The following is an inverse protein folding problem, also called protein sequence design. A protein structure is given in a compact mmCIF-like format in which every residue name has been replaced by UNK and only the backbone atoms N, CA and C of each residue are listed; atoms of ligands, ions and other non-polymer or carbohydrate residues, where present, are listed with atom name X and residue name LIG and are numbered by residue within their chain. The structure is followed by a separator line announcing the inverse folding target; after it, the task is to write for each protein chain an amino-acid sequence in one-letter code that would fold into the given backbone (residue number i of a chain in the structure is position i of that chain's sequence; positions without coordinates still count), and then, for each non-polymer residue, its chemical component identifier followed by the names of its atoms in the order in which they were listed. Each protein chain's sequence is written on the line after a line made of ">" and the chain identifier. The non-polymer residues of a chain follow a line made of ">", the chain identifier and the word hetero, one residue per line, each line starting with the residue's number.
data_IF_955427994418
#
_entry.id   IF_955427994418
#
_cell.length_a   1.000
_cell.length_b   1.000
_cell.length_c   1.000
_cell.angle_alpha   90.00
_cell.angle_beta   90.00
_cell.angle_gamma   90.00
#
_symmetry.space_group_name_H-M   'P 1'
#
loop_
_entity.id
_entity.type
_entity.pdbx_description
1 polymer ?
#
# COMPACT_ATOMS: atom_id res chain seq x y z
N UNK A 1 10.05 -13.56 41.50
CA UNK A 1 10.94 -12.65 40.68
C UNK A 1 11.65 -13.64 40.11
N UNK A 2 11.40 -13.35 38.70
CA UNK A 2 11.54 -14.27 37.35
C UNK A 2 12.54 -13.96 36.66
N UNK A 3 13.57 -13.94 35.71
CA UNK A 3 14.00 -14.12 34.75
C UNK A 3 12.83 -14.12 33.44
N UNK A 4 12.91 -12.68 32.80
CA UNK A 4 11.51 -12.68 31.50
C UNK A 4 12.14 -12.14 30.38
N UNK A 5 11.61 -11.93 29.56
CA UNK A 5 11.94 -11.05 28.64
C UNK A 5 10.58 -9.86 28.73
N UNK A 6 11.26 -8.43 29.02
CA UNK A 6 10.33 -7.34 29.05
C UNK A 6 10.02 -6.63 28.00
N UNK A 7 9.53 -6.35 27.51
CA UNK A 7 8.70 -5.46 26.56
C UNK A 7 7.50 -4.60 26.30
N UNK A 8 8.40 -2.99 26.45
CA UNK A 8 7.52 -2.25 26.01
C UNK A 8 6.93 -1.47 24.60
N UNK A 9 5.34 -1.87 24.61
CA UNK A 9 5.11 -1.45 23.24
C UNK A 9 3.81 -0.19 23.59
N UNK A 10 4.01 -0.02 22.19
CA UNK A 10 2.94 0.76 22.07
C UNK A 10 1.64 0.22 21.47
N UNK A 11 0.16 0.32 21.48
CA UNK A 11 -0.84 -0.44 21.19
C UNK A 11 -1.54 0.64 20.69
N UNK A 12 -1.82 -0.29 18.91
CA UNK A 12 -2.70 0.93 18.44
C UNK A 12 -3.64 0.00 17.26
N UNK A 13 -4.71 0.52 16.62
CA UNK A 13 -5.35 -0.20 15.81
C UNK A 13 -4.99 0.27 14.93
N UNK A 14 -5.49 -0.23 13.50
CA UNK A 14 -5.28 -0.08 12.29
C UNK A 14 -5.87 -0.61 10.76
N UNK A 15 -5.37 -1.03 10.03
CA UNK A 15 -5.78 -1.62 8.75
C UNK A 15 -4.97 -2.09 8.07
N UNK A 16 -4.71 -2.89 7.13
CA UNK A 16 -4.43 -3.40 5.95
C UNK A 16 -4.66 -2.86 4.24
N UNK A 17 -3.67 -1.76 3.85
CA UNK A 17 -3.73 -1.14 2.67
C UNK A 17 -3.22 -1.76 1.74
N UNK A 18 -3.55 -1.90 0.72
CA UNK A 18 -2.71 -1.21 -0.74
C UNK A 18 -2.02 -0.48 -1.14
N UNK A 19 -1.04 0.15 -1.26
CA UNK A 19 -0.48 1.34 -1.90
C UNK A 19 -0.48 1.25 -3.76
N UNK A 20 -1.06 0.50 -4.21
CA UNK A 20 -0.42 0.58 -5.63
C UNK A 20 -1.80 -0.63 -6.18
N UNK A 21 -3.13 0.67 -6.48
CA UNK A 21 -4.42 0.52 -7.04
C UNK A 21 -4.47 1.34 -8.60
N UNK A 22 -4.86 -0.10 -9.21
CA UNK A 22 -5.23 0.74 -10.33
C UNK A 22 -6.61 1.19 -10.84
N UNK A 23 -7.01 2.06 -11.37
CA UNK A 23 -8.74 2.04 -11.43
C UNK A 23 -8.38 2.58 -12.99
N UNK A 24 -8.80 1.46 -13.78
CA UNK A 24 -9.18 1.76 -15.55
C UNK A 24 -10.40 2.30 -15.67
N UNK A 25 -10.31 3.54 -16.21
CA UNK A 25 -11.65 4.30 -16.47
C UNK A 25 -11.04 4.63 -18.15
N UNK A 26 -12.00 4.41 -18.60
CA UNK A 26 -12.40 5.06 -19.81
C UNK A 26 -12.44 6.32 -20.55
N UNK A 27 -11.46 6.42 -21.43
CA UNK A 27 -10.78 7.65 -21.73
C UNK A 27 -12.13 8.48 -22.47
N UNK A 28 -12.86 7.52 -23.10
CA UNK A 28 -13.48 8.06 -24.38
C UNK A 28 -15.09 7.14 -23.70
N UNK A 29 -16.23 7.55 -24.30
CA UNK A 29 -17.59 7.25 -24.04
C UNK A 29 -17.68 5.90 -25.00
N UNK A 30 -18.37 5.07 -25.02
CA UNK A 30 -18.29 4.21 -25.38
C UNK A 30 -19.46 2.73 -25.00
N UNK A 31 -19.96 1.82 -25.87
CA UNK A 31 -20.62 0.74 -25.87
C UNK A 31 -19.61 -0.46 -25.14
N UNK A 32 -19.84 -1.01 -24.16
CA UNK A 32 -18.65 -1.94 -23.76
C UNK A 32 -19.04 -3.44 -24.64
N UNK A 33 -17.65 -4.04 -25.89
CA UNK A 33 -18.03 -4.99 -26.42
C UNK A 33 -17.50 -6.20 -25.73
N UNK A 34 -16.42 -6.18 -25.08
CA UNK A 34 -15.49 -7.53 -24.27
C UNK A 34 -15.27 -6.81 -22.95
N UNK A 35 -15.53 -7.73 -22.04
CA UNK A 35 -14.93 -7.78 -20.72
C UNK A 35 -13.93 -8.98 -20.34
N UNK A 36 -12.25 -8.74 -20.16
CA UNK A 36 -11.69 -9.56 -20.58
C UNK A 36 -11.10 -10.27 -18.75
N UNK A 37 -11.94 -9.76 -17.80
CA UNK A 37 -11.48 -10.00 -16.58
C UNK A 37 -12.42 -10.00 -15.90
N UNK A 38 -12.57 -11.06 -15.27
CA UNK A 38 -12.99 -11.17 -13.63
C UNK A 38 -13.25 -10.81 -12.30
N UNK A 39 -13.60 -10.58 -11.67
CA UNK A 39 -13.66 -10.45 -10.16
C UNK A 39 -12.84 -11.58 -9.50
N UNK A 40 -11.86 -10.95 -8.65
CA UNK A 40 -11.04 -12.37 -8.13
C UNK A 40 -10.09 -12.77 -8.97
N UNK A 41 -10.07 -12.29 -10.34
CA UNK A 41 -8.88 -13.10 -10.70
C UNK A 41 -7.83 -12.57 -10.99
N UNK A 42 -6.71 -13.06 -11.24
CA UNK A 42 -4.95 -12.34 -11.46
C UNK A 42 -5.42 -11.83 -13.02
N UNK A 43 -4.16 -11.05 -13.57
CA UNK A 43 -3.96 -10.21 -14.40
C UNK A 43 -2.35 -9.79 -14.32
N UNK A 44 -1.69 -9.61 -15.59
CA UNK A 44 -0.28 -9.23 -15.49
C UNK A 44 -0.30 -7.91 -16.20
N UNK A 45 0.24 -7.37 -16.10
CA UNK A 45 0.73 -6.05 -16.84
C UNK A 45 0.85 -5.89 -18.24
N UNK A 46 -0.32 -5.14 -18.76
CA UNK A 46 -0.47 -5.10 -20.53
C UNK A 46 -1.60 -6.37 -20.68
N UNK A 47 -2.02 -6.95 -19.61
CA UNK A 47 -3.29 -7.64 -20.15
C UNK A 47 -4.54 -6.83 -20.54
N UNK A 48 -5.18 -7.67 -21.67
CA UNK A 48 -6.50 -6.92 -21.98
C UNK A 48 -7.51 -6.87 -20.40
N UNK A 49 -8.24 -5.53 -20.57
CA UNK A 49 -8.92 -5.85 -19.26
C UNK A 49 -10.31 -5.10 -20.04
N UNK A 50 -10.67 -4.25 -20.84
CA UNK A 50 -12.34 -3.68 -21.43
C UNK A 50 -11.86 -3.34 -22.57
N UNK A 51 -12.58 -3.71 -23.81
CA UNK A 51 -12.67 -3.25 -25.33
C UNK A 51 -14.16 -2.71 -25.08
N UNK A 52 -13.96 -1.27 -25.52
CA UNK A 52 -15.38 -0.77 -25.58
C UNK A 52 -15.21 0.03 -27.39
N UNK A 53 -16.46 -0.25 -27.51
CA UNK A 53 -16.87 0.41 -29.01
C UNK A 53 -17.03 2.13 -29.04
N UNK A 54 -15.97 2.52 -29.96
CA UNK A 54 -15.98 4.71 -29.33
C UNK A 54 -16.70 4.52 -30.11
N UNK A 55 -17.88 5.75 -29.88
CA UNK A 55 -19.46 5.81 -31.29
C UNK A 55 -18.12 6.73 -31.90
N UNK A 56 -19.16 6.35 -33.36
CA UNK A 56 -18.78 7.22 -34.80
C UNK A 56 -17.08 7.03 -35.21
N UNK A 57 -16.62 6.88 -34.41
CA UNK A 57 -15.05 6.75 -34.72
C UNK A 57 -14.73 5.85 -36.14
N UNK A 58 -15.32 4.59 -35.87
CA UNK A 58 -14.92 3.38 -36.96
C UNK A 58 -15.74 4.00 -38.05
N UNK A 59 -16.59 4.72 -38.17
CA UNK A 59 -17.23 5.19 -39.73
C UNK A 59 -16.14 6.41 -40.19
N UNK A 60 -15.89 6.88 -38.89
CA UNK A 60 -14.39 8.51 -38.95
C UNK A 60 -13.65 8.00 -39.68
N UNK A 61 -13.05 6.85 -39.30
CA UNK A 61 -11.90 5.99 -39.71
C UNK A 61 -11.47 5.42 -41.32
N UNK A 62 -13.29 5.14 -41.41
CA UNK A 62 -13.51 4.12 -42.91
C UNK A 62 -13.76 5.30 -43.58
N UNK A 63 -14.27 6.64 -43.52
CA UNK A 63 -14.16 7.58 -44.32
C UNK A 63 -12.63 8.25 -44.80
N UNK A 64 -11.82 8.83 -43.85
CA UNK A 64 -10.26 9.15 -43.48
C UNK A 64 -9.86 8.09 -44.40
N UNK A 65 -9.86 7.07 -44.26
CA UNK A 65 -9.35 5.70 -45.38
C UNK A 65 -9.15 5.68 -46.51
N UNK A 66 -10.77 6.21 -47.32
CA UNK A 66 -10.89 6.68 -48.06
C UNK A 66 -10.66 7.34 -48.51
N UNK A 67 -10.90 8.74 -48.21
CA UNK A 67 -9.81 10.31 -48.44
C UNK A 67 -8.94 10.18 -48.86
N UNK A 68 -7.96 9.04 -47.60
CA UNK A 68 -6.44 8.82 -47.86
C UNK A 68 -5.92 8.05 -49.55
N UNK A 69 -6.98 7.42 -49.72
CA UNK A 69 -7.03 6.49 -51.19
C UNK A 69 -7.14 7.59 -52.41
N UNK A 70 -7.97 7.89 -52.35
CA UNK A 70 -8.03 9.28 -53.14
C UNK A 70 -7.08 10.13 -53.32
N UNK A 71 -6.24 11.22 -52.33
CA UNK A 71 -5.32 11.85 -52.51
C UNK A 71 -3.73 11.04 -52.41
N UNK A 72 -4.12 9.98 -52.42
CA UNK A 72 -2.48 8.90 -52.46
C UNK A 72 -2.64 8.78 -54.45
N UNK A 73 -4.19 8.64 -54.70
CA UNK A 73 -3.70 8.33 -56.55
C UNK A 73 -3.59 9.80 -56.87
N UNK A 74 -4.01 11.15 -56.27
CA UNK A 74 -3.68 12.55 -56.63
C UNK A 74 -2.42 12.92 -56.76
N UNK A 75 -1.43 12.16 -55.65
CA UNK A 75 -0.04 12.26 -55.37
C UNK A 75 0.86 11.21 -56.30
N UNK A 76 0.15 9.89 -56.33
CA UNK A 76 1.24 9.31 -58.08
C UNK A 76 0.92 9.83 -58.91
N UNK A 77 0.08 10.69 -59.37
CA UNK A 77 -0.33 10.85 -60.59
C UNK A 77 0.44 12.41 -60.96
N UNK A 78 0.86 13.44 -59.76
CA UNK A 78 1.60 13.80 -59.61
C UNK A 78 3.04 13.83 -59.76
N UNK A 79 3.40 12.92 -58.79
CA UNK A 79 4.73 12.18 -59.25
C UNK A 79 5.03 11.70 -60.60
N UNK A 80 4.29 11.25 -61.51
CA UNK A 80 4.51 10.37 -62.93
C UNK A 80 4.85 11.38 -63.50
N UNK A 81 4.00 12.87 -63.46
CA UNK A 81 4.21 14.08 -63.91
C UNK A 81 4.89 14.81 -64.12
N UNK A 82 5.68 14.53 -62.72
CA UNK A 82 7.22 15.39 -62.01
C UNK A 82 8.15 14.20 -62.65
N UNK A 83 8.36 12.87 -62.74
CA UNK A 83 9.30 12.43 -63.34
C UNK A 83 9.42 12.25 -64.73
N UNK A 84 8.22 12.33 -65.42
CA UNK A 84 7.80 12.41 -67.03
C UNK A 84 8.50 14.11 -67.25
N UNK A 85 8.28 14.87 -66.49
CA UNK A 85 8.70 16.42 -66.76
C UNK A 85 10.13 16.39 -66.92
N UNK A 86 10.58 15.47 -65.94
CA UNK A 86 12.16 15.56 -65.57
C UNK A 86 12.75 14.87 -66.47
N UNK A 87 12.26 13.70 -67.36
CA UNK A 87 12.86 13.24 -68.48
C UNK A 87 12.44 14.04 -69.83
N UNK A 88 11.70 14.67 -69.84
CA UNK A 88 11.41 15.02 -71.28
C UNK A 88 12.49 16.79 -70.95
N UNK A 89 12.61 17.19 -69.95
CA UNK A 89 14.02 18.12 -69.86
C UNK A 89 15.39 17.45 -70.53
N UNK A 90 15.08 16.55 -70.04
CA UNK A 90 16.67 15.34 -70.12
C UNK A 90 16.93 15.48 -71.47
N UNK A 91 15.42 15.02 -72.33
CA UNK A 91 15.55 14.79 -73.55
C UNK A 91 15.37 16.55 -74.82
N UNK A 92 15.43 17.60 -74.04
CA UNK A 92 14.86 19.19 -74.91
C UNK A 92 13.53 18.86 -75.15
N UNK A 93 12.68 18.26 -75.04
CA UNK A 93 11.29 18.15 -75.33
C UNK A 93 10.45 19.27 -74.45
N UNK A 94 10.91 19.69 -73.39
CA UNK A 94 9.85 20.81 -72.61
C UNK A 94 10.67 21.55 -71.85
N UNK A 95 10.28 22.58 -70.97
CA UNK A 95 10.55 23.62 -70.74
C UNK A 95 11.38 23.64 -69.02
N UNK A 96 12.19 24.23 -68.50
CA UNK A 96 12.38 24.21 -67.45
C UNK A 96 11.29 24.56 -66.46
N UNK A 97 10.36 25.76 -67.07
CA UNK A 97 9.03 26.54 -66.36
C UNK A 97 7.91 25.55 -65.91
N UNK A 98 7.86 24.23 -67.00
CA UNK A 98 7.07 23.25 -67.12
C UNK A 98 7.97 22.09 -65.83
N UNK A 99 8.66 22.04 -66.04
CA UNK A 99 9.32 20.85 -64.37
C UNK A 99 9.09 21.71 -63.01
N UNK A 100 9.47 22.96 -63.27
CA UNK A 100 9.11 23.37 -61.88
C UNK A 100 7.18 23.70 -61.43
N UNK A 101 6.59 23.52 -62.72
CA UNK A 101 5.22 23.92 -62.60
C UNK A 101 4.84 22.36 -62.09
N UNK A 102 5.35 21.20 -62.38
CA UNK A 102 5.14 19.84 -62.03
C UNK A 102 5.87 19.77 -60.71
N UNK A 103 6.73 20.51 -60.38
CA UNK A 103 7.29 19.77 -59.18
C UNK A 103 6.28 20.68 -57.88
N UNK A 104 6.07 22.13 -58.43
CA UNK A 104 5.08 22.73 -57.60
C UNK A 104 3.72 21.66 -57.27
N UNK A 105 3.22 21.30 -58.53
CA UNK A 105 2.00 20.33 -58.07
C UNK A 105 2.26 18.69 -57.60
N UNK A 106 3.57 18.73 -57.60
CA UNK A 106 3.72 17.23 -56.98
C UNK A 106 3.70 17.42 -55.15
N UNK A 107 4.72 18.65 -54.98
CA UNK A 107 4.73 19.24 -53.30
C UNK A 107 3.34 19.54 -52.97
N UNK A 108 2.66 20.21 -53.71
CA UNK A 108 1.39 20.46 -53.05
C UNK A 108 0.42 19.20 -52.95
N UNK A 109 0.65 18.43 -53.40
CA UNK A 109 0.24 17.01 -53.61
C UNK A 109 0.56 15.71 -52.29
N UNK A 110 1.79 16.06 -52.50
CA UNK A 110 2.43 15.54 -50.77
C UNK A 110 2.32 16.40 -49.44
N UNK A 111 2.41 17.29 -49.61
CA UNK A 111 1.84 17.85 -48.57
C UNK A 111 0.71 18.00 -48.03
N UNK A 112 -0.41 17.59 -49.05
CA UNK A 112 -1.92 17.12 -48.94
C UNK A 112 -2.04 15.96 -48.33
N UNK A 113 -1.16 14.77 -49.11
CA UNK A 113 -1.04 13.72 -48.09
C UNK A 113 -0.99 13.34 -46.82
N UNK A 114 0.39 14.23 -46.54
CA UNK A 114 1.08 14.12 -45.30
C UNK A 114 -0.52 14.81 -44.17
N UNK A 115 -1.27 15.59 -44.64
CA UNK A 115 -2.16 16.23 -43.71
C UNK A 115 -3.25 14.75 -43.65
N UNK A 116 -3.89 14.27 -44.72
CA UNK A 116 -4.92 13.21 -45.12
C UNK A 116 -3.88 12.13 -43.84
N UNK A 117 -2.89 11.56 -44.15
CA UNK A 117 -2.29 10.73 -43.37
C UNK A 117 -1.92 10.65 -41.30
N UNK A 118 -1.76 12.39 -41.47
CA UNK A 118 -1.77 12.42 -39.88
C UNK A 118 -3.63 12.70 -39.36
N UNK A 119 -4.63 13.00 -39.97
CA UNK A 119 -5.86 13.22 -39.75
C UNK A 119 -5.75 11.22 -39.13
N UNK A 120 -5.90 10.55 -40.12
CA UNK A 120 -6.07 9.01 -40.31
C UNK A 120 -5.58 8.35 -39.01
N UNK A 121 -3.99 8.56 -38.68
CA UNK A 121 -3.50 8.51 -37.46
C UNK A 121 -4.05 9.10 -36.11
N UNK A 122 -4.41 10.39 -36.48
CA UNK A 122 -5.12 10.77 -34.96
C UNK A 122 -6.42 9.82 -34.60
N UNK A 123 -7.38 9.64 -36.01
CA UNK A 123 -8.88 9.17 -35.76
C UNK A 123 -8.39 7.22 -35.33
N UNK A 124 -7.44 6.88 -36.10
CA UNK A 124 -7.00 5.53 -35.21
C UNK A 124 -6.64 5.73 -33.54
N UNK A 125 -5.97 6.56 -33.34
CA UNK A 125 -5.63 6.55 -32.07
C UNK A 125 -6.75 6.48 -31.41
N UNK A 126 -7.57 7.29 -31.14
CA UNK A 126 -9.18 7.76 -30.54
C UNK A 126 -9.88 6.06 -30.76
N UNK A 127 -9.79 5.71 -31.87
CA UNK A 127 -10.18 4.20 -32.06
C UNK A 127 -8.94 3.09 -31.10
N UNK A 128 -8.28 3.79 -31.08
CA UNK A 128 -7.56 2.49 -29.77
C UNK A 128 -7.63 2.61 -28.57
N UNK A 129 -7.57 4.29 -27.94
CA UNK A 129 -8.28 4.63 -26.67
C UNK A 129 -9.62 3.38 -26.03
N UNK A 130 -10.15 3.08 -26.91
CA UNK A 130 -11.21 1.98 -26.59
C UNK A 130 -10.97 0.79 -26.21
N UNK A 131 -9.25 0.62 -26.10
CA UNK A 131 -8.98 -0.83 -25.63
C UNK A 131 -8.04 -0.59 -24.66
N UNK A 132 -8.63 -0.97 -23.38
CA UNK A 132 -7.90 -0.85 -21.76
C UNK A 132 -7.24 -1.95 -21.48
N UNK A 133 -5.81 -1.62 -21.32
CA UNK A 133 -5.19 -2.95 -20.41
C UNK A 133 -4.50 -2.73 -19.04
N UNK A 134 -3.95 -3.71 -18.46
CA UNK A 134 -3.98 -3.33 -17.26
C UNK A 134 -2.39 -2.73 -16.64
N UNK A 135 -2.43 -1.66 -16.00
CA UNK A 135 -0.94 -0.99 -16.06
C UNK A 135 -0.08 -1.47 -14.76
N UNK A 136 -0.90 -2.63 -14.20
CA UNK A 136 0.26 -3.03 -13.76
C UNK A 136 -0.50 -4.95 -12.95
N UNK A 137 0.58 -5.76 -12.62
CA UNK A 137 0.08 -7.35 -12.35
C UNK A 137 -0.26 -6.92 -10.93
N UNK A 138 -1.39 -7.56 -10.80
CA UNK A 138 -2.23 -7.35 -9.28
C UNK A 138 -3.62 -8.81 -9.56
N UNK A 139 -4.75 -8.01 -8.75
CA UNK A 139 -5.73 -9.00 -9.10
C UNK A 139 -7.33 -8.06 -8.96
N UNK A 140 -8.20 -8.26 -9.65
CA UNK A 140 -8.96 -7.61 -10.17
C UNK A 140 -10.07 -7.38 -8.88
N UNK A 141 -10.28 -6.43 -8.31
CA UNK A 141 -11.43 -6.03 -6.95
C UNK A 141 -12.63 -6.01 -7.17
N UNK A 142 -12.58 -5.37 -8.28
CA UNK A 142 -14.06 -5.10 -8.81
C UNK A 142 -13.87 -4.96 -10.27
N UNK A 143 -15.34 -5.36 -10.73
CA UNK A 143 -15.61 -5.08 -12.37
C UNK A 143 -17.49 -4.28 -12.04
N UNK A 144 -16.80 -3.35 -12.58
CA UNK A 144 -18.38 -2.13 -12.60
C UNK A 144 -19.09 -2.21 -14.30
N UNK A 145 -18.62 -3.42 -14.95
CA UNK A 145 -19.49 -2.59 -16.54
C UNK A 145 -19.22 -4.46 -16.48
N UNK A 146 -20.35 -4.44 -17.57
CA UNK A 146 -20.85 -5.65 -18.59
C UNK A 146 -20.78 -5.19 -19.58
N UNK A 147 -20.74 -6.28 -20.57
CA UNK A 147 -20.81 -6.57 -21.85
C UNK A 147 -22.34 -6.22 -22.21
N UNK A 148 -22.19 -4.61 -23.37
CA UNK A 148 -23.49 -4.02 -23.60
C UNK A 148 -23.82 -3.19 -22.93
N UNK A 149 -22.91 -2.79 -22.09
CA UNK A 149 -23.64 -1.32 -21.01
C UNK A 149 -22.45 -0.18 -21.83
N UNK A 150 -23.34 0.74 -21.92
CA UNK A 150 -22.68 2.36 -22.12
C UNK A 150 -22.15 2.90 -21.49
N UNK A 151 -20.69 3.18 -21.50
CA UNK A 151 -19.79 3.89 -20.37
C UNK A 151 -19.36 5.12 -20.85
N UNK A 152 -19.29 6.15 -20.00
CA UNK A 152 -18.97 7.29 -19.97
C UNK A 152 -17.85 7.68 -19.52
N UNK A 153 -16.87 8.52 -20.04
CA UNK A 153 -15.48 9.10 -19.58
C UNK A 153 -15.74 8.72 -18.66
N UNK A 154 -14.30 8.71 -17.73
CA UNK A 154 -13.95 8.98 -16.43
C UNK A 154 -14.59 7.65 -15.14
N UNK A 155 -15.37 6.80 -15.96
CA UNK A 155 -16.10 5.89 -15.28
C UNK A 155 -15.28 4.81 -14.82
N UNK A 156 -15.03 4.93 -13.40
CA UNK A 156 -14.77 3.59 -12.86
C UNK A 156 -15.25 1.89 -13.40
N UNK A 157 -14.19 1.42 -14.58
CA UNK A 157 -14.69 0.15 -14.75
C UNK A 157 -14.33 -0.66 -14.13
N UNK A 158 -13.16 -1.05 -13.98
CA UNK A 158 -12.12 -2.30 -13.27
C UNK A 158 -11.32 -1.77 -12.45
N UNK A 159 -11.19 -1.97 -11.27
CA UNK A 159 -10.04 -1.64 -10.01
C UNK A 159 -9.22 -3.31 -9.59
N UNK A 160 -7.87 -3.02 -10.14
CA UNK A 160 -7.11 -3.95 -10.03
C UNK A 160 -5.85 -3.18 -8.91
N UNK A 161 -5.62 -3.97 -7.74
CA UNK A 161 -4.52 -4.26 -6.68
C UNK A 161 -3.77 -4.86 -6.29
N UNK A 162 -2.61 -4.42 -6.29
CA UNK A 162 -1.34 -5.72 -6.41
C UNK A 162 -1.15 -5.37 -4.60
N UNK A 163 -1.18 -7.24 -4.65
CA UNK A 163 -1.05 -7.66 -2.89
C UNK A 163 0.18 -7.64 -2.73
N UNK A 164 1.72 -7.26 -3.79
CA UNK A 164 2.74 -7.20 -2.77
C UNK A 164 2.77 -5.76 -2.44
N UNK A 165 2.18 -4.72 -2.76
CA UNK A 165 1.91 -3.64 -2.01
C UNK A 165 1.27 -3.38 -1.06
N UNK A 166 1.22 -4.50 0.09
CA UNK A 166 0.41 -4.35 1.05
C UNK A 166 1.30 -3.90 2.11
N UNK A 167 0.65 -2.68 2.62
CA UNK A 167 0.73 -1.91 4.30
C UNK A 167 -0.33 -1.91 5.21
N UNK A 168 0.59 -1.94 6.22
CA UNK A 168 0.02 -2.18 7.51
C UNK A 168 -0.21 -0.58 7.79
N UNK A 169 -1.63 0.33 8.07
CA UNK A 169 -1.77 1.93 8.57
C UNK A 169 -2.05 1.80 10.05
N UNK A 170 -1.41 1.87 10.81
CA UNK A 170 -1.27 2.07 12.43
C UNK A 170 -1.98 3.26 12.70
N UNK A 171 -2.75 3.88 13.21
CA UNK A 171 -3.20 5.31 14.07
C UNK A 171 -2.69 4.93 15.72
N UNK A 172 -1.54 5.71 15.70
CA UNK A 172 -0.91 6.04 17.05
C UNK A 172 -1.43 7.55 17.47
N UNK A 173 -1.63 7.03 18.93
CA UNK A 173 -2.04 8.59 19.76
C UNK A 173 -1.00 9.76 20.24
N UNK A 174 -1.43 10.78 19.47
CA UNK A 174 -0.37 11.99 19.85
C UNK A 174 0.42 12.13 20.87
N UNK A 175 0.31 11.68 22.16
CA UNK A 175 0.73 11.23 23.46
C UNK A 175 2.31 10.32 23.28
N UNK A 176 1.90 9.40 22.17
CA UNK A 176 2.79 8.33 22.32
C UNK A 176 3.92 8.00 20.55
N UNK A 177 3.35 8.97 20.01
CA UNK A 177 3.92 9.35 18.53
C UNK A 177 5.32 10.01 18.60
N UNK A 178 5.73 10.39 19.84
CA UNK A 178 6.96 10.70 20.26
C UNK A 178 8.06 9.82 20.41
N UNK A 179 7.70 8.42 20.67
CA UNK A 179 8.24 7.27 21.03
C UNK A 179 8.11 6.01 19.81
N UNK A 180 7.71 6.81 18.49
CA UNK A 180 7.37 5.90 17.33
C UNK A 180 8.85 6.18 16.19
N UNK A 181 9.22 5.23 15.97
CA UNK A 181 10.32 5.79 15.01
C UNK A 181 10.70 4.62 13.91
N UNK A 182 11.04 5.53 12.65
CA UNK A 182 11.42 4.27 11.17
C UNK A 182 12.52 3.29 11.98
N UNK A 183 12.18 1.96 11.44
CA UNK A 183 13.14 0.59 11.95
C UNK A 183 12.36 0.28 12.96
N UNK A 184 11.90 0.53 13.94
CA UNK A 184 11.25 0.05 14.96
C UNK A 184 10.22 -1.43 14.68
N UNK A 185 10.79 -2.50 15.17
CA UNK A 185 10.05 -3.86 15.00
C UNK A 185 8.21 -3.67 15.66
N UNK A 186 7.63 -4.86 14.80
CA UNK A 186 5.95 -4.37 14.91
C UNK A 186 5.49 -5.41 15.44
N UNK A 187 4.51 -6.15 15.94
CA UNK A 187 3.76 -7.50 15.69
C UNK A 187 2.44 -7.06 15.86
N UNK A 188 1.56 -7.85 14.73
CA UNK A 188 0.93 -6.99 13.88
C UNK A 188 -0.31 -8.37 14.16
N UNK A 189 -1.73 -8.33 14.58
CA UNK A 189 -2.04 -9.18 14.27
C UNK A 189 -3.75 -8.93 13.60
N UNK A 190 -4.05 -9.92 12.62
CA UNK A 190 -5.51 -9.49 12.07
C UNK A 190 -6.82 -10.03 13.04
N UNK A 191 -7.55 -9.30 12.74
CA UNK A 191 -8.65 -9.70 13.63
C UNK A 191 -9.17 -11.11 12.43
N UNK A 192 -9.08 -11.37 11.19
CA UNK A 192 -9.37 -12.55 10.63
C UNK A 192 -8.51 -13.38 10.48
N UNK A 193 -7.27 -13.38 11.24
CA UNK A 193 -6.81 -14.45 12.02
C UNK A 193 -6.54 -14.64 13.37
N UNK A 194 -7.48 -15.19 14.04
CA UNK A 194 -6.83 -15.35 15.48
C UNK A 194 -5.62 -16.30 15.59
N UNK A 195 -5.10 -15.62 16.73
CA UNK A 195 -3.99 -16.74 17.50
C UNK A 195 -2.82 -16.25 16.55
N UNK A 196 -2.68 -15.60 15.83
CA UNK A 196 -1.59 -15.77 14.24
C UNK A 196 -1.10 -14.09 14.64
N UNK A 197 0.03 -13.81 14.92
CA UNK A 197 1.09 -12.82 15.28
C UNK A 197 1.95 -12.76 14.15
N UNK A 198 2.07 -11.57 13.13
CA UNK A 198 3.15 -11.65 12.28
C UNK A 198 4.33 -10.00 12.51
N UNK A 199 5.62 -10.01 11.59
CA UNK A 199 6.23 -9.21 12.57
C UNK A 199 6.38 -8.16 11.21
N UNK A 200 6.06 -7.25 11.69
CA UNK A 200 5.91 -5.87 10.96
C UNK A 200 7.35 -4.95 11.48
N UNK A 201 7.67 -4.00 10.39
CA UNK A 201 8.89 -3.09 10.82
C UNK A 201 7.87 -1.53 10.39
N UNK A 202 8.27 -0.85 11.75
CA UNK A 202 8.11 0.77 11.16
C UNK A 202 8.55 1.37 9.67
N UNK A 203 8.13 1.47 8.91
CA UNK A 203 8.48 2.36 7.33
C UNK A 203 8.88 3.74 7.87
N UNK A 204 7.63 4.82 7.76
CA UNK A 204 7.37 6.06 8.00
C UNK A 204 6.56 6.26 9.20
N UNK A 205 6.70 7.64 9.81
CA UNK A 205 5.46 7.96 10.63
C UNK A 205 5.04 9.44 9.28
N UNK A 206 3.46 9.25 9.50
CA UNK A 206 3.06 10.77 8.49
C UNK A 206 2.58 11.69 9.32
N UNK A 207 3.23 12.77 9.45
CA UNK A 207 3.33 13.94 10.06
C UNK A 207 2.32 14.68 10.27
N UNK A 208 0.87 13.98 10.22
CA UNK A 208 -0.02 14.50 9.99
C UNK A 208 -1.46 13.98 10.52
N UNK A 209 -1.99 14.94 11.91
CA UNK A 209 -2.97 14.53 12.62
C UNK A 209 -4.32 14.10 12.37
N UNK A 210 -4.90 13.13 12.40
CA UNK A 210 -6.37 13.61 12.05
C UNK A 210 -7.28 13.80 13.71
N UNK A 211 -7.68 15.49 12.82
CA UNK A 211 -7.94 16.11 13.64
C UNK A 211 -9.52 15.76 14.93
N UNK A 212 -10.29 14.81 14.53
CA UNK A 212 -10.77 13.84 15.37
C UNK A 212 -10.84 13.07 16.01
N UNK A 213 -9.48 12.06 15.55
CA UNK A 213 -9.30 11.24 16.78
C UNK A 213 -7.94 11.36 17.23
N UNK A 214 -7.48 12.32 16.93
CA UNK A 214 -5.67 12.72 17.73
C UNK A 214 -5.34 11.67 17.44
N UNK A 215 -4.93 11.03 16.17
CA UNK A 215 -3.72 9.98 16.00
C UNK A 215 -2.61 9.86 14.98
N UNK A 216 -2.11 9.66 14.55
CA UNK A 216 -1.13 9.54 13.46
C UNK A 216 -0.80 8.44 12.42
N UNK A 217 -0.63 8.48 11.73
CA UNK A 217 -1.04 7.10 10.89
C UNK A 217 0.63 7.07 10.57
N UNK A 218 0.82 5.75 10.96
CA UNK A 218 1.87 4.77 10.92
C UNK A 218 1.87 3.84 9.73
N UNK A 219 2.92 4.02 9.01
CA UNK A 219 2.93 2.81 7.81
C UNK A 219 3.75 1.80 8.01
N UNK A 220 3.67 0.44 8.03
CA UNK A 220 4.58 -0.51 8.88
C UNK A 220 4.89 -1.60 7.15
N UNK A 221 5.74 -2.16 6.93
CA UNK A 221 6.24 -3.45 6.29
C UNK A 221 5.74 -4.73 6.99
N UNK A 222 5.36 -5.34 6.46
CA UNK A 222 5.29 -6.79 7.15
C UNK A 222 6.14 -7.78 6.75
N UNK A 223 7.16 -8.22 7.45
CA UNK A 223 8.12 -9.15 7.34
C UNK A 223 7.57 -10.36 6.40
N UNK A 224 7.12 -11.01 7.60
CA UNK A 224 6.57 -12.58 7.24
C UNK A 224 5.42 -11.80 6.24
N UNK A 225 5.36 -13.21 5.13
CA UNK A 225 4.61 -13.13 4.36
C UNK A 225 3.13 -14.04 4.84
N UNK A 226 2.19 -13.58 4.32
CA UNK A 226 0.68 -13.43 5.15
C UNK A 226 -0.29 -13.95 3.38
N UNK A 227 -0.48 -14.83 3.52
CA UNK A 227 -1.39 -15.46 2.35
C UNK A 227 -2.69 -15.04 2.79
N UNK A 228 -3.64 -14.59 1.72
CA UNK A 228 -5.06 -14.41 1.69
C UNK A 228 -5.28 -13.02 2.31
N UNK A 229 -3.93 -12.05 2.33
CA UNK A 229 -4.38 -10.31 2.95
C UNK A 229 -5.54 -10.02 1.97
N UNK A 230 -6.55 -9.24 2.37
CA UNK A 230 -8.16 -8.48 1.78
C UNK A 230 -7.49 -7.03 2.42
N UNK A 231 -7.30 -6.29 1.17
CA UNK A 231 -7.65 -4.79 1.52
C UNK A 231 -8.70 -4.64 2.59
N UNK A 232 -8.42 -3.55 3.55
CA UNK A 232 -9.10 -3.35 4.80
C UNK A 232 -9.14 -3.96 5.88
N UNK A 233 -8.90 -5.38 6.02
CA UNK A 233 -8.70 -5.98 7.19
C UNK A 233 -8.06 -5.73 8.70
N UNK A 234 -8.79 -5.07 9.07
CA UNK A 234 -8.65 -4.75 10.73
C UNK A 234 -6.83 -5.25 10.88
N UNK A 235 -6.10 -4.20 11.65
CA UNK A 235 -5.34 -5.03 12.23
C UNK A 235 -5.10 -4.83 13.91
N UNK A 236 -4.93 -4.91 15.03
CA UNK A 236 -4.23 -4.67 16.38
C UNK A 236 -2.56 -4.67 16.08
N UNK A 237 -1.64 -3.84 16.16
CA UNK A 237 -0.39 -3.34 16.04
C UNK A 237 0.19 -3.08 17.51
N UNK A 238 1.54 -3.84 18.20
CA UNK A 238 2.05 -3.88 19.21
C UNK A 238 3.87 -3.07 18.38
N UNK A 239 4.04 -1.69 18.31
CA UNK A 239 4.95 -1.69 17.92
C UNK A 239 6.10 -1.64 19.74
N UNK A 240 6.75 -2.32 18.72
CA UNK A 240 8.26 -2.48 20.15
C UNK A 240 9.04 -1.72 20.27
N UNK A 241 8.96 -0.36 21.44
CA UNK A 241 9.68 0.82 22.26
C UNK A 241 11.14 0.34 22.18
N UNK A 242 10.90 -0.66 23.80
CA UNK A 242 12.06 -0.98 24.16
C UNK A 242 11.98 -2.78 24.55
N UNK A 243 12.80 -3.22 24.44
CA UNK A 243 12.57 -4.59 24.67
C UNK A 243 14.32 -4.74 25.79
N UNK A 244 14.27 -5.56 26.71
CA UNK A 244 14.91 -6.30 27.43
C UNK A 244 15.11 -7.89 27.63
N UNK A 245 15.92 -8.70 27.02
CA UNK A 245 16.17 -9.95 27.14
C UNK A 245 16.80 -10.59 28.49
N UNK A 246 16.32 -11.21 29.14
CA UNK A 246 16.46 -11.77 30.27
C UNK A 246 16.30 -10.59 31.65
N UNK A 247 15.40 -9.35 31.37
CA UNK A 247 15.19 -8.75 32.44
C UNK A 247 14.58 -9.54 34.08
N UNK A 248 14.66 -9.01 35.06
CA UNK A 248 14.43 -9.61 36.70
C UNK A 248 13.10 -9.23 36.33
N UNK A 249 11.88 -9.97 36.34
CA UNK A 249 10.57 -9.25 36.35
C UNK A 249 9.75 -9.52 37.73
N UNK A 250 9.19 -8.65 38.78
CA UNK A 250 8.10 -9.06 39.37
C UNK A 250 6.77 -8.89 38.86
N UNK A 251 5.25 -9.62 39.28
CA UNK A 251 4.01 -9.04 38.95
C UNK A 251 3.87 -7.92 39.06
N UNK A 252 3.18 -7.07 38.53
CA UNK A 252 2.39 -5.78 38.55
C UNK A 252 1.72 -5.59 39.98
N UNK A 253 1.02 -6.70 40.39
CA UNK A 253 0.57 -6.44 41.72
C UNK A 253 1.46 -6.79 42.52
N UNK A 254 2.95 -6.59 42.57
CA UNK A 254 3.72 -6.67 44.06
C UNK A 254 4.13 -5.42 44.41
N UNK A 255 3.85 -4.15 43.19
CA UNK A 255 4.04 -2.62 43.65
C UNK A 255 3.41 -2.09 44.14
N UNK A 256 3.47 -1.42 45.19
CA UNK A 256 3.06 -0.38 46.28
C UNK A 256 2.99 1.00 45.75
N UNK A 257 3.78 1.21 46.23
CA UNK A 257 4.28 2.83 45.94
C UNK A 257 4.76 3.20 44.32
N UNK A 258 3.93 3.78 43.53
CA UNK A 258 4.84 3.63 42.38
C UNK A 258 4.76 5.27 41.86
N UNK A 259 6.54 5.76 41.75
CA UNK A 259 6.58 7.28 41.48
C UNK A 259 7.77 6.90 40.18
N UNK A 260 7.10 7.47 39.51
CA UNK A 260 8.25 7.63 38.38
C UNK A 260 8.82 6.47 37.70
N UNK A 261 10.46 6.52 38.17
CA UNK A 261 10.77 5.10 38.12
C UNK A 261 11.11 4.68 39.07
N UNK A 262 10.65 4.69 40.54
CA UNK A 262 10.63 3.97 41.09
C UNK A 262 9.35 3.31 41.73
N UNK A 263 10.20 1.98 42.37
CA UNK A 263 8.41 1.85 43.29
C UNK A 263 8.51 0.96 44.74
N UNK A 264 7.89 0.83 45.77
CA UNK A 264 8.22 0.20 46.52
C UNK A 264 7.31 -1.14 47.07
N UNK A 265 8.04 -2.46 46.96
CA UNK A 265 7.69 -4.05 47.26
C UNK A 265 8.08 -3.91 48.59
N UNK A 266 7.61 -5.26 48.94
CA UNK A 266 7.17 -6.53 50.09
C UNK A 266 8.60 -7.44 49.83
N UNK A 267 9.35 -7.38 50.30
CA UNK A 267 10.10 -8.87 50.33
C UNK A 267 10.19 -9.20 51.80
N UNK A 268 9.97 -10.93 51.55
CA UNK A 268 9.87 -11.32 52.41
C UNK A 268 11.27 -12.01 53.04
N UNK A 269 11.86 -11.60 53.97
CA UNK A 269 13.17 -12.29 55.02
C UNK A 269 13.25 -13.71 54.85
N UNK A 270 14.11 -14.73 55.64
CA UNK A 270 14.54 -15.45 55.30
C UNK A 270 13.65 -16.02 57.15
N UNK A 271 14.06 -15.19 58.15
CA UNK A 271 12.97 -15.17 59.30
C UNK A 271 11.38 -14.95 59.27
N UNK A 272 10.92 -14.91 57.94
CA UNK A 272 9.49 -14.36 58.02
C UNK A 272 8.89 -13.66 58.17
N UNK A 273 10.07 -12.14 58.13
CA UNK A 273 9.16 -11.09 58.39
C UNK A 273 9.63 -9.98 56.62
N UNK A 274 8.28 -9.10 56.56
CA UNK A 274 7.64 -8.37 55.79
C UNK A 274 8.95 -7.18 55.93
N UNK A 275 9.67 -6.43 55.15
CA UNK A 275 10.95 -5.86 54.35
C UNK A 275 10.23 -4.83 54.01
N UNK A 276 9.45 -3.45 53.21
CA UNK A 276 9.30 -2.68 52.63
C UNK A 276 10.90 -2.12 52.22
N UNK A 277 10.60 -2.08 50.77
CA UNK A 277 11.87 -2.05 50.00
C UNK A 277 11.83 -1.10 48.76
N UNK A 278 13.00 0.17 48.39
CA UNK A 278 12.19 0.82 47.27
C UNK A 278 13.22 0.36 46.15
N UNK A 279 13.07 0.30 45.24
CA UNK A 279 13.65 -0.81 43.94
C UNK A 279 13.53 0.26 42.47
N UNK A 280 14.26 0.35 41.55
CA UNK A 280 14.36 1.10 40.75
C UNK A 280 13.53 0.16 39.06
N UNK A 281 12.44 0.63 38.70
CA UNK A 281 11.77 0.10 37.87
C UNK A 281 12.54 -0.06 36.29
N UNK A 282 12.52 -0.60 35.86
CA UNK A 282 12.79 -0.64 33.78
C UNK A 282 11.45 -0.72 33.70
N UNK A 283 11.60 -1.73 32.24
CA UNK A 283 10.64 -1.90 31.25
C UNK A 283 9.64 -2.61 31.52
N UNK A 284 8.28 -1.66 31.41
CA UNK A 284 6.81 -2.31 31.84
C UNK A 284 6.37 -2.95 31.10
N UNK A 285 5.93 -3.82 31.31
CA UNK A 285 4.99 -4.84 30.41
C UNK A 285 3.74 -4.88 30.49
N UNK A 286 2.56 -5.65 30.38
CA UNK A 286 1.13 -5.82 30.91
C UNK A 286 1.14 -6.05 32.04
N UNK A 287 1.87 -7.38 32.14
CA UNK A 287 1.62 -8.40 33.43
C UNK A 287 2.64 -8.13 34.56
N UNK A 288 3.92 -7.96 34.02
CA UNK A 288 5.35 -8.08 34.74
C UNK A 288 5.92 -7.03 34.10
N UNK A 289 6.79 -6.28 35.56
CA UNK A 289 7.37 -5.23 35.37
C UNK A 289 9.17 -5.18 35.83
N UNK A 290 9.82 -5.02 34.73
CA UNK A 290 11.44 -5.33 35.13
C UNK A 290 11.94 -4.48 36.48
N UNK A 291 12.58 -5.29 37.34
CA UNK A 291 13.02 -4.61 38.64
C UNK A 291 14.78 -4.29 37.90
N UNK A 292 14.84 -3.02 37.83
CA UNK A 292 16.44 -2.41 37.16
C UNK A 292 17.73 -2.66 38.40
N UNK A 293 16.74 -2.27 39.52
CA UNK A 293 17.87 -2.34 40.63
C UNK A 293 17.42 -2.81 42.09
N UNK A 294 17.98 -2.62 43.02
CA UNK A 294 17.11 -3.15 44.45
C UNK A 294 16.45 -4.61 44.82
N UNK A 295 16.72 -5.51 44.04
CA UNK A 295 16.20 -6.57 44.57
C UNK A 295 16.89 -7.76 43.55
N UNK A 296 17.04 -8.79 44.22
CA UNK A 296 17.65 -10.19 44.12
C UNK A 296 17.38 -11.28 43.24
N UNK A 297 17.08 -12.09 42.11
CA UNK A 297 16.65 -13.39 42.25
C UNK A 297 16.10 -14.28 42.76
N UNK A 298 16.83 -14.61 43.73
CA UNK A 298 16.71 -15.51 45.37
C UNK A 298 15.84 -15.04 46.00
N UNK A 299 15.55 -13.87 45.95
CA UNK A 299 14.32 -12.87 47.07
C UNK A 299 13.26 -13.74 46.80
N UNK A 300 12.41 -13.76 47.85
CA UNK A 300 10.76 -14.16 47.89
C UNK A 300 9.95 -12.43 47.66
N UNK A 301 8.83 -12.33 47.04
CA UNK A 301 8.30 -10.97 47.06
C UNK A 301 6.91 -11.23 47.36
N UNK A 302 5.99 -10.42 48.06
CA UNK A 302 4.78 -10.78 48.52
C UNK A 302 4.12 -10.31 47.23
N UNK A 303 2.91 -11.24 47.08
CA UNK A 303 1.90 -10.05 45.86
C UNK A 303 0.52 -9.83 46.50
N UNK A 304 0.19 -8.89 45.86
CA UNK A 304 -0.95 -8.14 46.06
C UNK A 304 -0.98 -7.47 47.95
N UNK A 305 0.14 -6.86 48.10
CA UNK A 305 0.18 -6.23 49.68
C UNK A 305 -1.33 -5.30 50.06
N UNK A 306 -1.65 -5.73 51.60
CA UNK A 306 -2.59 -5.21 51.72
C UNK A 306 -2.33 -3.60 52.29
N UNK A 307 -3.43 -2.47 52.83
CA UNK A 307 -2.85 -1.18 53.04
C UNK A 307 -2.63 -1.09 54.55
N UNK A 308 -3.13 -2.37 55.15
CA UNK A 308 -2.40 -2.24 56.39
C UNK A 308 -1.52 -2.94 56.86
N UNK A 309 -0.44 -3.26 55.92
CA UNK A 309 1.15 -4.28 55.73
C UNK A 309 2.04 -2.83 56.20
N UNK A 310 3.15 -3.66 57.05
CA UNK A 310 4.08 -2.29 57.70
C UNK A 310 5.27 -3.43 57.61
N UNK A 311 6.39 -2.44 57.31
CA UNK A 311 7.77 -3.23 57.45
C UNK A 311 8.07 -4.01 58.70
N UNK A 312 8.64 -5.19 58.72
CA UNK A 312 8.43 -5.73 60.09
C UNK A 312 7.90 -6.52 60.40
N UNK A 313 6.56 -6.62 59.86
CA UNK A 313 5.20 -7.51 60.34
C UNK A 313 5.86 -9.05 60.20
N UNK A 314 5.24 -10.12 61.11
CA UNK A 314 5.78 -11.72 60.78
C UNK A 314 4.25 -12.08 59.71
N UNK A 315 4.83 -12.87 58.80
CA UNK A 315 4.02 -13.46 57.69
C UNK A 315 3.69 -15.07 57.63
N UNK A 316 3.16 -15.80 57.44
CA UNK A 316 2.88 -17.17 57.49
C UNK A 316 2.95 -17.38 55.80
N UNK A 317 4.15 -18.30 55.27
CA UNK A 317 4.45 -18.34 54.27
C UNK A 317 3.51 -19.52 53.47
N UNK A 318 2.70 -19.38 52.89
CA UNK A 318 1.56 -20.34 52.14
C UNK A 318 2.24 -21.00 51.01
N UNK A 319 2.94 -22.39 51.71
CA UNK A 319 3.49 -23.19 50.84
C UNK A 319 2.93 -23.65 49.93
N UNK A 320 1.87 -23.97 49.57
CA UNK A 320 0.81 -24.41 48.48
C UNK A 320 0.27 -23.70 47.61
N UNK A 321 0.96 -22.31 47.01
CA UNK A 321 0.63 -21.24 46.45
C UNK A 321 2.05 -21.43 45.30
N UNK A 322 2.52 -21.60 45.79
CA UNK A 322 4.64 -21.52 45.55
C UNK A 322 4.55 -22.30 44.31
N UNK A 323 3.72 -23.27 43.84
CA UNK A 323 4.09 -24.61 42.65
C UNK A 323 3.05 -24.48 41.60
N UNK A 324 2.18 -23.35 41.87
CA UNK A 324 1.28 -23.57 40.49
C UNK A 324 1.54 -22.47 39.24
N UNK A 325 2.52 -21.32 39.99
CA UNK A 325 3.12 -20.25 38.87
C UNK A 325 4.13 -20.63 38.49
N UNK A 326 4.82 -21.60 38.74
CA UNK A 326 6.13 -22.19 37.72
C UNK A 326 5.64 -22.78 36.84
#
# INVERSE_FOLDING_TARGET
>A
PDRREAVRAIHATGAIRAEQIARIRPEVGGEVLQVSVQQGGEVRQGDPVLQIKVRDEDLAVREQSAHLAEVSMIHRDARKRYDSAVSMLQQQLTTQQDVDNARASYDRAAASLRTVQASLAARRAMTGRGRMSSPITGVVTKVNVSVGDIVAPNTEAVTILDPASFKVYAEIDELDITNVQPGQMALVAFDAMPGKRFRARVERVIPQADEVTKTLPVVLNLIDYVANLSDGLTATINIIQERRPNALTVPASALVDEEAQRATLFVVSDQGFLQLRTVKLGVRGEEYVEIADGLREDERVALNPQEDWESGQEVVIDKARTRQQK
#
